data_IF_262848580136
#
_entry.id   IF_262848580136
#
_cell.length_a   1.000
_cell.length_b   1.000
_cell.length_c   1.000
_cell.angle_alpha   90.00
_cell.angle_beta   90.00
_cell.angle_gamma   90.00
#
_symmetry.space_group_name_H-M   'P 1'
#
loop_
_entity.id
_entity.type
_entity.pdbx_description
1 polymer ?
#
# COMPACT_ATOMS: atom_id res chain seq x y z
N UNK A 1 7.65 -9.89 -2.72
CA UNK A 1 8.92 -10.70 -1.78
C UNK A 1 8.07 -10.69 -0.54
N UNK A 2 8.41 -9.68 0.50
CA UNK A 2 7.49 -9.47 1.59
C UNK A 2 6.55 -10.40 2.38
N UNK A 3 5.52 -10.71 1.30
CA UNK A 3 4.41 -11.27 2.13
C UNK A 3 5.01 -12.81 1.74
N UNK A 4 5.58 -13.46 0.25
CA UNK A 4 5.95 -14.74 0.11
C UNK A 4 6.61 -15.22 1.10
N UNK A 5 7.48 -14.38 1.82
CA UNK A 5 8.43 -14.78 2.75
C UNK A 5 7.93 -14.73 4.54
N UNK A 6 6.54 -14.69 4.61
CA UNK A 6 5.79 -14.33 5.54
C UNK A 6 5.29 -15.76 5.97
N UNK A 7 5.53 -16.39 7.33
CA UNK A 7 4.78 -17.66 7.30
C UNK A 7 3.22 -17.07 8.14
N UNK A 8 3.32 -16.54 8.93
CA UNK A 8 2.04 -15.82 9.67
C UNK A 8 0.71 -15.49 8.12
N UNK A 9 0.15 -16.05 8.38
CA UNK A 9 -1.78 -15.56 6.67
C UNK A 9 -1.68 -14.41 7.07
N UNK A 10 -1.76 -13.66 8.54
CA UNK A 10 -2.31 -12.59 9.10
C UNK A 10 -1.71 -11.38 8.50
N UNK A 11 -0.10 -11.44 8.80
CA UNK A 11 0.75 -10.59 8.23
C UNK A 11 1.26 -10.54 6.34
N UNK A 12 0.94 -12.18 6.24
CA UNK A 12 0.90 -11.88 4.57
C UNK A 12 -0.29 -11.54 3.80
N UNK A 13 -1.47 -11.52 4.15
CA UNK A 13 -2.81 -10.63 3.65
C UNK A 13 -2.66 -9.10 3.92
N UNK A 14 -2.00 -8.69 4.82
CA UNK A 14 -2.19 -7.14 5.22
C UNK A 14 -0.85 -6.57 4.62
N UNK A 15 0.02 -7.46 4.00
CA UNK A 15 1.28 -6.82 3.30
C UNK A 15 0.82 -6.62 1.76
N UNK A 16 -0.19 -8.36 1.28
CA UNK A 16 -1.20 -7.99 0.05
C UNK A 16 -1.84 -6.76 0.03
N UNK A 17 -2.58 -7.02 1.03
CA UNK A 17 -3.96 -5.76 0.88
C UNK A 17 -3.63 -4.34 0.94
N UNK A 18 -2.01 -3.63 1.79
CA UNK A 18 -1.98 -2.34 1.33
C UNK A 18 -1.07 -2.51 0.42
N UNK A 19 -0.29 -3.36 -0.50
CA UNK A 19 0.25 -3.01 -1.60
C UNK A 19 -0.20 -2.66 -2.70
N UNK A 20 -1.44 -4.04 -2.66
CA UNK A 20 -3.29 -3.99 -3.61
C UNK A 20 -3.64 -2.83 -3.56
N UNK A 21 -4.01 -2.10 -2.66
CA UNK A 21 -4.44 -0.77 -2.48
C UNK A 21 -3.73 0.47 -2.89
N UNK A 22 -2.09 0.73 -2.32
CA UNK A 22 -1.59 1.05 -2.84
C UNK A 22 -1.55 1.49 -4.54
N UNK A 23 -1.36 0.21 -5.13
CA UNK A 23 -0.94 0.09 -6.63
C UNK A 23 -2.14 0.66 -7.59
N UNK A 24 -3.77 0.50 -6.64
CA UNK A 24 -4.78 0.58 -7.68
C UNK A 24 -4.96 2.37 -7.20
N UNK A 25 -4.64 2.97 -6.17
CA UNK A 25 -4.81 3.96 -6.16
C UNK A 25 -3.66 4.95 -7.27
N UNK A 26 -2.05 4.07 -6.85
CA UNK A 26 -1.38 4.70 -8.24
C UNK A 26 -1.81 4.69 -9.72
N UNK A 27 -2.40 3.38 -9.92
CA UNK A 27 -2.93 2.85 -11.24
C UNK A 27 -4.19 3.93 -11.87
N UNK A 28 -4.70 4.03 -10.93
CA UNK A 28 -6.22 4.95 -11.49
C UNK A 28 -6.05 6.11 -11.55
N UNK A 29 -4.82 6.55 -10.68
CA UNK A 29 -4.27 7.78 -10.42
C UNK A 29 -3.84 8.38 -12.02
N UNK A 30 -3.07 7.67 -12.43
CA UNK A 30 -2.22 7.24 -13.84
C UNK A 30 -3.44 7.15 -14.88
N UNK A 31 -4.09 6.54 -14.61
CA UNK A 31 -5.49 6.20 -15.86
C UNK A 31 -6.45 7.41 -16.13
N UNK A 32 -6.37 8.00 -15.08
CA UNK A 32 -7.00 9.82 -14.82
C UNK A 32 -5.98 10.82 -15.75
N UNK A 33 -4.86 10.39 -15.43
CA UNK A 33 -3.92 11.74 -16.35
C UNK A 33 -3.37 11.14 -17.65
N UNK A 34 -3.30 10.32 -18.02
CA UNK A 34 -3.66 9.56 -19.50
C UNK A 34 -5.38 9.72 -20.00
N UNK A 35 -5.64 10.17 -19.46
CA UNK A 35 -7.54 10.85 -19.75
C UNK A 35 -8.45 8.72 -20.19
N UNK A 36 -7.68 8.18 -19.47
CA UNK A 36 -8.26 6.72 -20.18
C UNK A 36 -9.75 6.23 -18.83
N UNK A 37 -9.61 7.33 -17.73
CA UNK A 37 -10.61 7.18 -17.03
C UNK A 37 -11.35 9.14 -16.30
N UNK A 38 -12.10 8.90 -16.27
CA UNK A 38 -12.98 10.37 -15.77
C UNK A 38 -12.34 11.18 -14.63
N UNK A 39 -12.11 12.50 -14.59
CA UNK A 39 -10.81 13.14 -13.17
C UNK A 39 -11.87 13.08 -12.29
N UNK A 40 -12.04 12.20 -11.00
CA UNK A 40 -12.16 12.48 -10.11
C UNK A 40 -11.44 13.56 -8.86
N UNK A 41 -10.59 14.16 -9.31
CA UNK A 41 -9.89 14.84 -8.25
C UNK A 41 -9.04 14.34 -6.97
N UNK A 42 -8.80 12.91 -6.64
CA UNK A 42 -8.38 12.41 -5.73
C UNK A 42 -6.70 12.64 -6.22
N UNK A 43 -6.26 12.90 -4.81
CA UNK A 43 -5.12 13.24 -4.65
C UNK A 43 -4.12 12.46 -4.73
N UNK A 44 -2.68 12.33 -5.76
CA UNK A 44 -1.95 11.43 -6.39
C UNK A 44 -1.17 11.33 -5.00
N UNK A 45 -1.22 9.65 -4.95
CA UNK A 45 -0.43 9.13 -4.00
C UNK A 45 1.34 9.84 -3.47
N UNK A 46 1.73 10.42 -2.46
CA UNK A 46 2.77 11.01 -2.30
C UNK A 46 2.75 11.78 -2.40
N UNK A 47 2.44 12.19 -3.92
CA UNK A 47 2.73 13.43 -4.95
C UNK A 47 2.17 14.59 -4.69
N UNK A 48 0.67 14.64 -4.54
CA UNK A 48 -0.10 15.47 -3.95
C UNK A 48 0.34 16.30 -2.60
N UNK A 49 -0.52 17.54 -2.58
CA UNK A 49 -0.62 18.31 -0.96
C UNK A 49 -1.50 17.78 -0.42
N UNK A 50 -2.35 16.61 -0.21
CA UNK A 50 -3.12 16.23 0.05
C UNK A 50 -2.85 15.49 1.47
N UNK A 51 -2.50 16.73 2.27
CA UNK A 51 -1.92 16.30 3.74
C UNK A 51 -2.34 15.03 4.47
N UNK A 52 -3.58 15.17 4.46
CA UNK A 52 -4.65 13.95 5.50
C UNK A 52 -4.32 12.57 4.27
N UNK A 53 -4.78 12.56 3.31
CA UNK A 53 -3.93 11.72 2.31
C UNK A 53 -2.42 10.65 2.32
N UNK A 54 -1.28 11.74 2.55
CA UNK A 54 -0.30 11.41 2.73
C UNK A 54 -0.05 10.93 4.20
N UNK A 55 -0.90 10.96 5.42
CA UNK A 55 -1.05 10.46 6.72
C UNK A 55 -1.06 8.98 6.92
N UNK A 56 -2.53 9.03 5.90
CA UNK A 56 -2.82 7.52 5.81
C UNK A 56 -1.52 6.44 5.32
N UNK A 57 -1.47 7.25 3.97
CA UNK A 57 -0.28 6.06 3.30
C UNK A 57 0.83 6.11 4.46
N UNK A 58 1.48 6.84 4.86
CA UNK A 58 2.26 6.80 6.01
C UNK A 58 2.16 5.54 6.96
N UNK A 59 1.00 5.54 7.76
CA UNK A 59 0.38 4.92 8.53
C UNK A 59 0.32 3.34 7.95
N UNK A 60 -0.33 3.35 6.41
CA UNK A 60 0.00 2.06 6.30
C UNK A 60 0.93 1.25 5.61
N UNK A 61 2.09 1.70 4.85
CA UNK A 61 3.54 1.45 5.07
C UNK A 61 4.16 1.31 6.18
N UNK A 62 4.03 2.00 7.59
CA UNK A 62 4.08 1.40 8.61
C UNK A 62 3.80 0.17 9.15
N UNK A 63 2.79 0.21 9.02
CA UNK A 63 1.69 -1.50 9.50
C UNK A 63 2.34 -2.58 8.05
N UNK A 64 2.71 -2.15 7.07
CA UNK A 64 3.29 -2.80 6.30
C UNK A 64 4.53 -3.41 6.83
N UNK A 65 5.88 -2.67 7.20
CA UNK A 65 6.82 -2.57 7.47
C UNK A 65 6.79 -3.14 9.04
N UNK A 66 5.77 -2.96 10.02
CA UNK A 66 5.71 -3.86 10.91
C UNK A 66 5.31 -5.28 10.92
N UNK A 67 4.34 -5.64 9.82
CA UNK A 67 3.73 -7.21 9.48
C UNK A 67 5.71 -7.45 9.28
N UNK A 68 6.48 -6.99 8.50
CA UNK A 68 7.57 -7.84 7.58
C UNK A 68 8.56 -8.07 8.85
N UNK A 69 8.70 -6.86 10.00
CA UNK A 69 9.57 -7.06 10.88
C UNK A 69 9.08 -8.18 11.97
N UNK A 70 8.17 -8.07 12.33
CA UNK A 70 7.60 -9.10 13.35
C UNK A 70 6.89 -10.30 12.84
N UNK A 71 7.57 -10.69 11.40
CA UNK A 71 7.45 -12.29 11.16
C UNK A 71 7.90 -13.30 12.48
N UNK A 72 7.12 -14.46 12.92
CA UNK A 72 7.59 -15.50 13.67
C UNK A 72 8.72 -16.19 12.82
N UNK A 73 9.86 -15.74 13.93
CA UNK A 73 11.27 -16.62 13.19
C UNK A 73 11.15 -18.22 13.14
N UNK A 74 10.61 -19.21 12.55
CA UNK A 74 10.87 -20.13 12.37
C UNK A 74 12.13 -20.67 13.18
N UNK A 75 12.15 -21.09 14.33
CA UNK A 75 12.44 -21.94 14.88
C UNK A 75 13.48 -22.79 14.20
N UNK A 76 14.17 -23.27 13.94
CA UNK A 76 14.76 -24.52 13.06
C UNK A 76 15.24 -25.49 14.29
#
# INVERSE_FOLDING_TARGET
IAAIRNKDRFSSLLIYGVTFTFFLYFAVNMAMVMGLAPVVGVPLPLVSYGGSSLLVLMVAFGLLQSAHVHKPRGVI
#
